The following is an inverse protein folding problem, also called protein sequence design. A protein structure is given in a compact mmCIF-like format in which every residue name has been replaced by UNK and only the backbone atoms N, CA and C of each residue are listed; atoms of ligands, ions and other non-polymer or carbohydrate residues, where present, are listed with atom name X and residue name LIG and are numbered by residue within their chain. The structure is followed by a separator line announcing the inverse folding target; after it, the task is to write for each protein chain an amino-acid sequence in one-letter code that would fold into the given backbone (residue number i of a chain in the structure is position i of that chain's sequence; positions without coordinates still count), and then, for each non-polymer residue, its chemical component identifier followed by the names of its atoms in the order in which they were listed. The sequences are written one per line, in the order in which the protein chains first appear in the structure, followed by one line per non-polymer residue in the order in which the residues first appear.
data_IF_299626971300
#
_entry.id   IF_299626971300
#
_cell.length_a   1.000
_cell.length_b   1.000
_cell.length_c   1.000
_cell.angle_alpha   90.00
_cell.angle_beta   90.00
_cell.angle_gamma   90.00
#
_symmetry.space_group_name_H-M   'P 1'
#
loop_
_entity.id
_entity.type
_entity.pdbx_description
1 polymer ?
#
# COMPACT_ATOMS: atom_id res chain seq x y z
N UNK A 1 -18.46 3.95 -6.71
CA UNK A 1 -17.80 3.15 -7.18
C UNK A 1 -16.53 4.50 -7.70
N UNK A 2 -15.22 3.94 -6.92
CA UNK A 2 -14.07 4.53 -7.24
C UNK A 2 -13.80 5.34 -8.79
N UNK A 3 -13.35 6.25 -9.31
CA UNK A 3 -13.23 6.67 -10.83
C UNK A 3 -12.08 5.86 -10.84
N UNK A 4 -11.54 5.31 -12.21
CA UNK A 4 -10.36 4.50 -12.82
C UNK A 4 -9.49 5.25 -12.62
N UNK A 5 -9.63 6.87 -13.32
CA UNK A 5 -8.74 7.89 -13.12
C UNK A 5 -7.94 8.17 -11.78
N UNK A 6 -8.33 7.88 -10.50
CA UNK A 6 -8.03 7.73 -9.33
C UNK A 6 -7.02 6.91 -8.64
N UNK A 7 -7.61 5.62 -9.65
CA UNK A 7 -6.90 4.18 -9.16
C UNK A 7 -5.31 4.55 -10.15
N UNK A 8 -5.65 4.60 -11.57
CA UNK A 8 -4.84 5.02 -12.21
C UNK A 8 -3.76 6.38 -11.54
N UNK A 9 -3.73 7.19 -11.26
CA UNK A 9 -3.06 8.48 -10.91
C UNK A 9 -1.98 8.02 -9.39
N UNK A 10 -2.92 7.11 -8.54
CA UNK A 10 -2.13 6.41 -7.49
C UNK A 10 -1.14 5.21 -7.97
N UNK A 11 -1.42 4.88 -8.83
CA UNK A 11 -0.13 2.91 -8.82
C UNK A 11 0.25 3.23 -10.45
N UNK A 12 -0.07 4.13 -11.24
CA UNK A 12 0.37 4.33 -12.44
C UNK A 12 1.85 4.40 -12.12
N UNK A 13 2.31 5.78 -11.30
CA UNK A 13 3.68 5.48 -10.89
C UNK A 13 4.56 4.82 -10.58
N UNK A 14 3.85 3.79 -10.02
CA UNK A 14 4.99 2.28 -8.97
C UNK A 14 4.40 1.18 -9.81
N UNK A 15 3.90 1.22 -10.97
CA UNK A 15 4.18 0.10 -12.30
C UNK A 15 5.41 -0.25 -12.84
N UNK A 16 6.23 0.60 -12.99
CA UNK A 16 8.11 0.83 -13.15
C UNK A 16 8.70 -0.30 -12.59
N UNK A 17 8.55 0.07 -11.43
CA UNK A 17 9.23 -0.43 -9.63
C UNK A 17 8.34 -2.01 -9.65
N UNK A 18 7.04 -2.31 -9.54
CA UNK A 18 6.92 -2.94 -9.73
C UNK A 18 6.80 -3.75 -10.55
N UNK A 19 6.94 -4.18 -11.82
CA UNK A 19 7.76 -4.66 -13.30
C UNK A 19 9.35 -4.94 -12.57
N UNK A 20 10.45 -4.05 -12.23
CA UNK A 20 11.49 -4.45 -11.36
C UNK A 20 11.92 -5.07 -10.09
N UNK A 21 11.18 -5.00 -9.46
CA UNK A 21 11.82 -5.19 -7.86
C UNK A 21 10.24 -6.66 -7.48
N UNK A 22 9.37 -6.81 -8.52
CA UNK A 22 8.39 -7.85 -8.27
C UNK A 22 7.56 -7.26 -7.04
N UNK A 23 8.06 -5.92 -6.19
CA UNK A 23 6.88 -5.40 -5.28
C UNK A 23 7.17 -3.86 -5.22
N UNK A 24 5.88 -3.31 -4.66
CA UNK A 24 6.25 -1.60 -4.68
C UNK A 24 5.43 -1.45 -3.00
N UNK A 25 5.75 -0.42 -2.66
CA UNK A 25 4.65 -0.13 -1.26
C UNK A 25 3.74 0.87 -1.60
N UNK A 26 2.91 1.09 -0.90
CA UNK A 26 1.54 2.37 -1.09
C UNK A 26 1.43 2.97 -0.01
N UNK A 27 0.90 3.83 0.75
CA UNK A 27 -0.08 4.49 2.05
C UNK A 27 -1.14 3.84 1.97
N UNK A 28 -1.37 3.34 3.25
CA UNK A 28 -2.47 2.80 3.52
C UNK A 28 -3.85 3.50 3.52
N UNK A 29 -3.87 4.70 3.63
CA UNK A 29 -4.78 5.86 2.96
C UNK A 29 -4.99 5.79 1.98
N UNK A 30 -4.05 5.37 0.66
CA UNK A 30 -4.34 5.20 -0.04
C UNK A 30 -5.40 3.92 -1.04
N UNK A 31 -4.42 2.74 -0.07
CA UNK A 31 -5.03 1.48 -0.08
C UNK A 31 -6.95 1.04 0.25
N UNK A 32 -7.15 2.40 1.63
CA UNK A 32 -8.09 2.41 2.00
C UNK A 32 -9.29 3.46 0.79
N UNK A 33 -8.60 4.10 0.02
CA UNK A 33 -9.81 4.48 -1.14
C UNK A 33 -9.82 4.14 -2.28
N UNK A 34 -9.07 3.50 -2.73
CA UNK A 34 -8.90 2.16 -3.64
C UNK A 34 -9.48 1.14 -4.07
N UNK A 35 -9.52 0.69 -2.61
CA UNK A 35 -10.17 -0.92 -2.29
C UNK A 35 -9.37 -1.90 -3.04
N UNK A 36 -8.92 -2.66 -2.43
CA UNK A 36 -8.29 -4.36 -3.06
C UNK A 36 -8.71 -4.37 -4.22
N UNK A 37 -10.00 -5.05 -5.11
CA UNK A 37 -10.30 -5.14 -5.98
C UNK A 37 -10.32 -4.54 -7.15
N UNK A 38 -10.46 -2.90 -7.14
CA UNK A 38 -9.45 -1.98 -8.09
C UNK A 38 -8.39 -1.81 -8.50
N UNK A 39 -7.35 -2.34 -7.38
CA UNK A 39 -5.78 -1.85 -7.60
C UNK A 39 -5.52 -3.39 -8.48
N UNK A 40 -6.23 -4.80 -7.70
CA UNK A 40 -5.59 -5.77 -8.35
C UNK A 40 -6.02 -5.56 -9.93
N UNK A 41 -7.35 -5.34 -10.36
CA UNK A 41 -8.08 -5.43 -11.64
C UNK A 41 -7.21 -4.23 -12.25
N UNK A 42 -6.82 -3.07 -12.00
CA UNK A 42 -5.61 -2.26 -12.71
C UNK A 42 -4.45 -2.69 -13.07
N UNK A 43 -3.98 -2.94 -11.77
CA UNK A 43 -2.78 -3.88 -12.04
C UNK A 43 -2.90 -5.04 -13.08
N UNK A 44 -3.86 -5.74 -12.89
CA UNK A 44 -4.05 -7.16 -13.88
C UNK A 44 -3.75 -6.67 -15.59
N UNK A 45 -5.07 -5.68 -15.40
CA UNK A 45 -5.43 -5.11 -17.10
C UNK A 45 -3.65 -3.76 -16.98
N UNK A 46 -3.14 -3.25 -16.34
CA UNK A 46 -1.34 -2.61 -16.87
C UNK A 46 -0.25 -3.98 -17.08
N UNK A 47 -0.16 -5.24 -16.19
CA UNK A 47 0.93 -5.77 -16.21
C UNK A 47 0.62 -6.73 -16.94
N UNK A 48 -0.38 -7.38 -16.78
CA UNK A 48 -0.62 -9.37 -17.62
C UNK A 48 -0.68 -10.06 -16.26
N UNK A 49 -0.50 -9.41 -15.18
CA UNK A 49 -0.16 -10.97 -14.32
C UNK A 49 -0.88 -9.86 -12.81
N UNK A 50 -1.04 -10.97 -11.82
CA UNK A 50 -2.06 -10.79 -10.35
C UNK A 50 -1.15 -10.43 -9.64
N UNK A 51 -1.64 -9.95 -8.87
CA UNK A 51 -0.73 -8.59 -7.55
C UNK A 51 -1.11 -9.95 -6.14
N UNK A 52 -0.47 -9.52 -5.39
CA UNK A 52 -0.79 -9.83 -4.06
C UNK A 52 -0.78 -8.84 -3.56
N UNK A 53 -1.81 -8.20 -2.51
CA UNK A 53 -1.95 -6.88 -1.78
C UNK A 53 -1.53 -7.59 -0.07
N UNK A 54 -0.38 -7.07 0.22
CA UNK A 54 -0.18 -7.65 1.86
C UNK A 54 -0.52 -5.90 2.82
N UNK A 55 -0.87 -5.94 3.77
CA UNK A 55 -0.86 -5.48 4.98
C UNK A 55 -0.59 -5.49 5.46
N UNK A 56 0.59 -4.79 5.96
CA UNK A 56 1.46 -5.13 7.49
C UNK A 56 0.86 -3.62 8.78
N UNK A 57 1.19 -3.94 10.05
CA UNK A 57 0.99 -3.05 11.13
C UNK A 57 2.83 -2.51 10.83
N UNK A 58 2.92 -1.62 10.95
CA UNK A 58 4.32 -1.34 11.72
C UNK A 58 4.66 -1.52 12.88
N UNK A 59 5.31 -2.58 13.16
CA UNK A 59 6.13 -2.79 14.13
C UNK A 59 7.51 -2.33 14.30
N UNK A 60 6.72 -1.15 15.52
CA UNK A 60 7.55 0.00 16.20
C UNK A 60 8.04 -0.48 17.46
N UNK A 61 9.05 -0.86 17.18
CA UNK A 61 10.23 -2.00 18.39
C UNK A 61 11.23 -0.77 18.86
N UNK A 62 10.97 0.32 18.51
CA UNK A 62 12.18 1.56 18.52
C UNK A 62 11.00 2.62 19.05
N UNK A 63 10.23 2.90 20.27
CA UNK A 63 10.75 4.19 20.72
C UNK A 63 9.86 4.52 22.47
N UNK A 64 9.01 3.32 22.73
CA UNK A 64 8.38 2.95 24.04
C UNK A 64 10.02 3.47 25.10
N UNK A 65 11.05 2.94 25.23
CA UNK A 65 11.88 3.69 26.19
C UNK A 65 12.37 4.88 26.47
N UNK A 66 11.94 5.31 25.43
CA UNK A 66 12.26 7.07 25.37
C UNK A 66 11.23 8.26 25.96
N UNK A 67 9.68 7.55 24.92
CA UNK A 67 8.98 8.29 25.05
C UNK A 67 7.55 8.10 26.05
N UNK A 68 7.70 7.81 27.27
CA UNK A 68 6.66 7.04 28.06
C UNK A 68 6.07 8.20 28.97
N UNK A 69 5.82 9.24 28.24
CA UNK A 69 4.96 10.93 29.39
C UNK A 69 3.93 11.43 27.88
N UNK A 70 3.86 11.54 26.70
CA UNK A 70 3.29 12.38 26.24
C UNK A 70 2.08 11.88 24.95
N UNK A 71 2.46 10.37 24.57
CA UNK A 71 1.30 10.36 23.66
C UNK A 71 0.44 8.77 23.51
N UNK A 72 -0.67 9.12 24.61
CA UNK A 72 -1.99 8.16 24.42
C UNK A 72 -2.51 8.51 22.74
N UNK A 73 -2.37 7.60 22.25
CA UNK A 73 -3.04 7.96 20.95
C UNK A 73 -2.41 8.31 19.27
N UNK A 74 -1.40 7.53 19.51
CA UNK A 74 -0.17 6.87 18.59
C UNK A 74 -1.26 5.90 17.36
N UNK A 75 -2.33 5.93 16.83
CA UNK A 75 -2.77 5.06 15.94
C UNK A 75 -1.11 4.46 15.33
N UNK A 76 -1.15 2.84 15.17
CA UNK A 76 -0.22 2.24 14.61
C UNK A 76 -0.25 2.47 12.93
N UNK A 77 0.68 2.95 12.61
CA UNK A 77 0.91 3.25 10.93
C UNK A 77 0.98 1.67 10.18
N UNK A 78 0.10 1.66 8.81
CA UNK A 78 0.01 0.34 8.64
C UNK A 78 0.75 0.60 7.04
N UNK A 79 1.59 -0.41 6.69
CA UNK A 79 2.43 -0.64 5.35
C UNK A 79 1.48 -1.37 4.27
N UNK A 80 1.40 -1.21 3.12
CA UNK A 80 0.53 -1.92 2.05
C UNK A 80 1.65 -2.04 0.92
N UNK A 81 1.64 -3.59 0.95
CA UNK A 81 2.77 -3.89 0.03
C UNK A 81 2.06 -4.96 -1.45
N UNK A 82 2.65 -4.38 -2.33
CA UNK A 82 1.86 -5.22 -3.66
C UNK A 82 2.75 -5.50 -4.23
N UNK A 83 3.10 -7.04 -4.59
CA UNK A 83 3.56 -8.08 -5.39
C UNK A 83 3.12 -8.82 -6.33
N UNK A 84 3.91 -8.59 -7.42
CA UNK A 84 3.57 -9.65 -8.30
C UNK A 84 3.83 -10.83 -8.41
N UNK A 85 2.60 -11.51 -8.95
CA UNK A 85 2.80 -13.37 -9.00
C UNK A 85 3.15 -13.48 -10.27
#
# INVERSE_FOLDING_TARGET
MISMGTVESVISPMLPMLKSCHNTIISYRDYQKLGDEEIRRFCKQALGRDIRIIVKEDDHYEEEVLMNRYRSNRKKSKTVILELL
#
